data_IF_266262209132
#
_entry.id   IF_266262209132
#
_cell.length_a   1.000
_cell.length_b   1.000
_cell.length_c   1.000
_cell.angle_alpha   90.00
_cell.angle_beta   90.00
_cell.angle_gamma   90.00
#
_symmetry.space_group_name_H-M   'P 1'
#
loop_
_entity.id
_entity.type
_entity.pdbx_description
1 polymer ?
#
# COMPACT_ATOMS: atom_id res chain seq x y z
N UNK A 1 -4.22 15.60 -10.03
CA UNK A 1 -3.52 15.33 -8.33
C UNK A 1 -4.75 14.41 -8.10
N UNK A 2 -4.47 12.95 -7.87
CA UNK A 2 -5.05 12.47 -6.93
C UNK A 2 -4.73 12.32 -5.28
N UNK A 3 -6.04 12.05 -4.44
CA UNK A 3 -6.00 11.94 -3.26
C UNK A 3 -6.25 13.90 -2.37
N UNK A 4 -5.85 13.38 -1.26
CA UNK A 4 -6.16 14.98 -0.53
C UNK A 4 -4.74 15.95 -0.59
N UNK A 5 -5.35 17.18 0.09
CA UNK A 5 -3.63 17.91 -0.37
C UNK A 5 -4.18 19.52 0.33
N UNK A 6 -3.48 19.29 1.61
CA UNK A 6 -3.31 20.55 2.44
C UNK A 6 -3.42 21.94 1.84
N UNK A 7 -4.00 22.83 2.05
CA UNK A 7 -4.05 24.16 1.75
C UNK A 7 -4.12 25.34 2.51
N UNK A 8 -3.33 26.42 2.46
CA UNK A 8 -3.63 27.63 3.64
C UNK A 8 -4.60 28.19 3.21
N UNK A 9 -5.19 28.56 4.44
CA UNK A 9 -6.53 29.15 4.51
C UNK A 9 -6.30 30.70 5.85
N UNK A 10 -8.00 31.05 5.53
CA UNK A 10 -7.64 32.05 6.63
C UNK A 10 -9.00 31.18 8.17
N UNK A 11 -9.32 31.51 8.91
CA UNK A 11 -10.08 31.38 9.80
C UNK A 11 -11.13 32.40 10.08
N UNK A 12 -12.32 32.33 11.14
CA UNK A 12 -13.22 33.32 11.21
C UNK A 12 -12.46 34.51 12.02
N UNK A 13 -11.61 34.58 12.39
CA UNK A 13 -10.90 35.92 12.98
C UNK A 13 -10.20 36.21 12.09
N UNK A 14 -9.22 35.82 10.67
CA UNK A 14 -8.49 36.56 9.84
C UNK A 14 -7.00 35.47 9.91
N UNK A 15 -6.90 34.87 10.90
CA UNK A 15 -5.73 34.01 11.14
C UNK A 15 -5.21 33.29 10.05
N UNK A 16 -4.29 32.47 9.90
CA UNK A 16 -3.84 31.68 9.08
C UNK A 16 -4.05 30.29 9.38
N UNK A 17 -4.73 29.42 8.75
CA UNK A 17 -5.39 28.51 9.33
C UNK A 17 -5.31 27.44 8.23
N UNK A 18 -5.13 26.00 8.12
CA UNK A 18 -5.06 24.81 7.10
C UNK A 18 -5.87 24.03 7.02
N UNK A 19 -6.51 23.70 5.91
CA UNK A 19 -7.77 22.10 5.57
C UNK A 19 -7.31 21.37 4.35
N UNK A 20 -8.01 20.45 4.23
CA UNK A 20 -7.84 19.66 2.62
C UNK A 20 -8.74 20.81 1.87
N UNK A 21 -8.34 21.18 0.76
CA UNK A 21 -8.29 22.15 -0.66
C UNK A 21 -8.54 20.95 -1.91
N UNK A 22 -9.53 21.45 -2.66
CA UNK A 22 -9.76 20.79 -3.88
C UNK A 22 -10.72 19.92 -3.69
N UNK A 23 -11.51 19.89 -2.64
CA UNK A 23 -11.58 18.49 -2.29
C UNK A 23 -13.03 18.04 -3.24
N UNK A 24 -13.48 18.44 -4.55
CA UNK A 24 -14.27 18.17 -5.15
C UNK A 24 -13.69 17.05 -6.58
N UNK A 25 -12.31 16.99 -6.05
CA UNK A 25 -11.44 16.08 -7.11
C UNK A 25 -11.72 15.00 -6.29
N UNK A 26 -12.12 14.53 -5.33
CA UNK A 26 -11.96 13.24 -4.56
C UNK A 26 -13.19 12.24 -4.39
N UNK A 27 -13.16 11.21 -4.49
CA UNK A 27 -14.24 10.17 -4.30
C UNK A 27 -15.23 10.46 -3.27
N UNK A 28 -15.42 11.61 -2.45
CA UNK A 28 -16.84 11.33 -1.79
C UNK A 28 -17.14 12.65 -2.52
N UNK A 29 -16.99 13.26 -3.37
CA UNK A 29 -17.62 14.36 -3.67
C UNK A 29 -18.80 13.90 -5.32
N UNK A 30 -17.05 13.41 -6.10
CA UNK A 30 -16.70 13.29 -7.53
C UNK A 30 -17.36 12.19 -8.09
N UNK A 31 -17.32 10.77 -7.12
CA UNK A 31 -17.31 9.57 -7.39
C UNK A 31 -16.55 8.97 -8.22
N UNK A 32 -17.66 8.75 -9.51
CA UNK A 32 -16.71 7.47 -10.89
C UNK A 32 -16.43 8.75 -11.16
N UNK A 33 -16.55 10.18 -11.55
CA UNK A 33 -15.48 11.23 -12.43
C UNK A 33 -14.86 11.92 -10.76
N UNK A 34 -14.37 11.10 -10.11
CA UNK A 34 -12.77 11.55 -9.29
C UNK A 34 -11.68 11.05 -10.19
N UNK A 35 -10.54 11.92 -9.80
CA UNK A 35 -9.40 11.85 -10.11
C UNK A 35 -8.80 10.56 -10.13
N UNK A 36 -9.48 9.70 -9.04
CA UNK A 36 -8.64 8.31 -8.13
C UNK A 36 -9.65 8.03 -6.99
N UNK A 37 -9.80 6.83 -7.13
CA UNK A 37 -10.67 6.13 -6.42
C UNK A 37 -9.88 6.23 -4.68
N UNK A 38 -8.80 6.75 -4.54
CA UNK A 38 -8.22 6.90 -3.10
C UNK A 38 -8.79 7.52 -2.06
N UNK A 39 -8.78 6.99 -1.15
CA UNK A 39 -9.89 7.64 0.30
C UNK A 39 -8.79 7.49 1.45
N UNK A 40 -8.34 6.27 1.99
CA UNK A 40 -7.33 5.95 2.95
C UNK A 40 -5.71 5.87 2.33
N UNK A 41 -4.88 6.76 2.40
CA UNK A 41 -3.70 6.79 2.18
C UNK A 41 -2.63 6.57 3.04
N UNK A 42 -1.27 7.09 3.54
CA UNK A 42 -0.48 7.12 4.41
C UNK A 42 -0.24 7.93 5.29
N UNK A 43 -1.14 9.18 5.87
CA UNK A 43 -0.54 9.96 6.17
C UNK A 43 0.37 9.99 7.43
N UNK A 44 0.21 9.34 8.59
CA UNK A 44 1.06 9.00 9.51
C UNK A 44 2.43 8.77 9.18
N UNK A 45 3.07 7.77 7.86
CA UNK A 45 4.18 7.76 7.80
C UNK A 45 4.72 8.50 6.73
N UNK A 46 3.69 9.48 6.14
CA UNK A 46 3.85 10.88 5.34
C UNK A 46 4.20 11.73 6.74
N UNK A 47 3.66 11.98 7.67
CA UNK A 47 3.97 12.56 8.83
C UNK A 47 5.57 12.06 9.28
N UNK A 48 5.48 11.02 9.66
CA UNK A 48 6.78 10.37 10.21
C UNK A 48 8.18 10.54 9.18
N UNK A 49 7.96 10.61 7.66
CA UNK A 49 8.53 11.26 6.88
C UNK A 49 9.05 12.84 6.52
N UNK A 50 8.10 13.17 6.97
CA UNK A 50 8.27 14.93 7.29
C UNK A 50 8.97 15.43 8.39
N UNK A 51 8.44 14.70 9.44
CA UNK A 51 9.60 14.91 10.94
C UNK A 51 10.60 14.59 10.67
N UNK A 52 11.05 13.59 10.00
CA UNK A 52 12.64 13.14 9.18
C UNK A 52 13.17 14.09 8.76
N UNK A 53 12.49 14.61 7.51
CA UNK A 53 12.93 16.01 6.87
C UNK A 53 13.24 17.25 8.00
N UNK A 54 12.25 17.34 8.82
CA UNK A 54 12.62 18.64 9.63
C UNK A 54 13.81 18.51 11.03
N UNK A 55 13.72 17.29 11.26
CA UNK A 55 15.05 16.84 12.41
C UNK A 55 16.39 17.09 11.29
N UNK A 56 16.65 16.11 10.17
CA UNK A 56 17.78 16.32 9.56
C UNK A 56 17.86 17.73 8.23
N UNK A 57 16.76 18.20 8.26
CA UNK A 57 16.61 19.51 7.23
C UNK A 57 17.63 19.25 5.61
N UNK A 58 18.04 20.24 5.98
CA UNK A 58 19.13 20.32 4.20
C UNK A 58 20.51 19.41 4.43
N UNK A 59 21.04 20.51 5.10
CA UNK A 59 22.43 19.96 5.60
C UNK A 59 22.40 18.32 6.33
N UNK A 60 21.55 18.20 6.99
CA UNK A 60 21.65 16.80 7.57
C UNK A 60 21.56 15.17 6.37
N UNK A 61 20.33 15.85 5.99
CA UNK A 61 19.79 14.93 4.56
C UNK A 61 20.64 15.04 3.39
N UNK A 62 22.01 15.79 2.84
CA UNK A 62 22.11 15.64 2.31
C UNK A 62 23.88 15.24 2.76
N UNK A 63 24.42 15.02 3.85
CA UNK A 63 25.21 14.12 4.61
C UNK A 63 24.68 13.13 4.54
N UNK A 64 23.56 12.39 4.90
CA UNK A 64 23.01 11.72 4.66
C UNK A 64 23.27 10.64 3.37
N UNK A 65 22.94 11.35 2.27
CA UNK A 65 22.83 11.06 0.84
C UNK A 65 24.61 10.93 0.62
N UNK A 66 25.25 11.65 1.02
CA UNK A 66 27.07 11.89 1.03
C UNK A 66 27.43 10.45 1.26
N UNK A 67 27.36 10.10 2.52
CA UNK A 67 27.57 9.11 2.95
C UNK A 67 26.88 8.12 2.28
N UNK A 68 25.88 7.58 1.95
CA UNK A 68 25.58 6.04 1.32
C UNK A 68 26.18 6.19 0.03
N UNK A 69 26.43 7.33 -0.50
CA UNK A 69 27.33 7.20 -2.17
C UNK A 69 28.71 7.06 -1.69
N UNK A 70 29.20 7.33 -1.34
CA UNK A 70 30.84 7.32 -0.34
C UNK A 70 31.02 5.92 -0.46
N UNK A 71 30.34 5.25 0.97
CA UNK A 71 29.82 3.89 1.46
C UNK A 71 30.23 2.50 -0.31
N UNK A 72 28.96 3.35 -0.91
CA UNK A 72 28.85 2.47 -2.38
C UNK A 72 30.06 3.09 -3.42
N UNK A 73 30.74 4.08 -3.54
CA UNK A 73 32.00 4.07 -4.06
C UNK A 73 33.02 3.34 -3.74
N UNK A 74 33.20 3.19 -2.43
CA UNK A 74 34.21 2.03 -1.56
C UNK A 74 33.90 1.18 -1.99
N UNK A 75 32.81 0.21 -2.05
CA UNK A 75 32.06 -0.81 -2.32
C UNK A 75 32.79 -1.26 -3.80
N UNK A 76 32.31 -0.39 -5.38
CA UNK A 76 32.34 -0.21 -6.26
C UNK A 76 33.80 -0.79 -6.39
N UNK A 77 34.91 0.28 -5.87
CA UNK A 77 36.34 0.49 -6.14
C UNK A 77 36.97 -1.12 -5.50
N UNK A 78 36.27 -1.51 -4.49
CA UNK A 78 36.45 -3.18 -4.25
C UNK A 78 36.61 -3.69 -4.88
N UNK A 79 35.10 -3.99 -5.44
CA UNK A 79 34.74 -5.07 -6.48
C UNK A 79 35.54 -4.82 -8.26
N UNK A 80 36.42 -3.46 -8.15
CA UNK A 80 36.85 -3.35 -9.42
C UNK A 80 38.25 -3.98 -9.55
N UNK A 81 38.76 -4.39 -8.02
CA UNK A 81 39.98 -4.19 -7.71
C UNK A 81 40.08 -5.82 -7.70
N UNK A 82 39.05 -6.67 -7.29
CA UNK A 82 38.70 -8.16 -7.40
C UNK A 82 38.52 -8.61 -8.91
N UNK A 83 38.87 -7.68 -9.88
CA UNK A 83 38.65 -8.05 -11.09
C UNK A 83 36.85 -7.84 -11.99
N UNK A 84 35.84 -7.42 -11.36
CA UNK A 84 34.92 -7.36 -11.80
C UNK A 84 34.22 -6.34 -12.43
N UNK A 85 33.47 -6.41 -13.64
CA UNK A 85 33.00 -4.93 -14.04
C UNK A 85 31.50 -4.23 -13.58
N UNK A 86 31.73 -2.82 -12.89
CA UNK A 86 30.95 -2.41 -12.08
C UNK A 86 30.29 -1.39 -13.31
N UNK A 87 29.23 -1.69 -13.65
CA UNK A 87 28.19 -0.64 -14.36
C UNK A 87 27.10 -0.48 -13.27
N UNK A 88 26.23 0.81 -13.82
CA UNK A 88 26.68 2.23 -14.45
C UNK A 88 28.33 2.44 -13.72
N UNK A 89 29.28 3.49 -14.92
CA UNK A 89 30.20 3.93 -14.54
C UNK A 89 29.72 5.35 -13.22
N UNK A 90 28.71 5.70 -13.46
CA UNK A 90 27.73 6.75 -12.70
C UNK A 90 26.82 6.19 -11.69
N UNK A 91 26.67 6.38 -10.57
CA UNK A 91 25.54 6.10 -10.05
C UNK A 91 25.54 6.64 -8.48
N UNK A 92 24.23 6.66 -7.86
CA UNK A 92 23.96 7.28 -6.48
C UNK A 92 24.49 6.22 -5.59
N UNK A 93 23.40 5.28 -4.81
CA UNK A 93 23.63 3.99 -4.39
C UNK A 93 23.67 2.90 -4.85
N UNK A 94 23.52 2.62 -5.73
CA UNK A 94 22.86 1.56 -6.47
C UNK A 94 23.83 1.01 -7.56
N UNK A 95 24.49 -0.45 -7.67
CA UNK A 95 25.38 -0.60 -8.32
C UNK A 95 24.94 -1.98 -8.83
N UNK A 96 25.07 -2.44 -10.49
CA UNK A 96 25.13 -3.67 -10.95
C UNK A 96 26.48 -4.18 -11.23
N UNK A 97 26.68 -5.43 -11.13
CA UNK A 97 28.23 -6.03 -11.28
C UNK A 97 27.60 -7.26 -12.22
N UNK A 98 29.01 -7.42 -13.43
CA UNK A 98 28.54 -8.73 -14.38
C UNK A 98 29.96 -9.80 -13.20
N UNK A 99 29.03 -10.78 -13.22
CA UNK A 99 29.49 -12.20 -12.54
C UNK A 99 29.40 -13.39 -13.25
N UNK A 100 28.89 -13.45 -15.02
CA UNK A 100 28.87 -14.11 -15.35
C UNK A 100 28.07 -15.89 -14.72
N UNK A 101 28.66 -16.56 -14.73
CA UNK A 101 28.00 -17.88 -14.39
C UNK A 101 28.70 -18.41 -12.82
N UNK A 102 29.18 -16.92 -12.30
CA UNK A 102 29.30 -17.28 -10.74
C UNK A 102 28.40 -16.93 -9.92
N UNK A 103 27.47 -15.98 -10.75
CA UNK A 103 26.23 -15.27 -10.16
C UNK A 103 25.46 -16.26 -8.97
N UNK A 104 25.42 -17.52 -9.09
CA UNK A 104 24.43 -18.56 -8.31
C UNK A 104 25.83 -18.90 -6.62
N UNK A 105 27.01 -18.59 -7.01
CA UNK A 105 27.96 -19.22 -5.78
C UNK A 105 28.35 -17.67 -5.25
N UNK A 106 28.30 -16.21 -6.02
CA UNK A 106 28.59 -15.29 -4.93
C UNK A 106 27.09 -15.15 -4.11
N UNK A 107 25.89 -15.32 -4.70
CA UNK A 107 24.59 -14.82 -3.94
C UNK A 107 24.55 -16.52 -2.82
N UNK A 108 25.20 -17.15 -2.90
CA UNK A 108 25.05 -18.27 -1.63
C UNK A 108 26.32 -17.76 -1.01
N UNK A 109 27.36 -17.65 -0.85
CA UNK A 109 28.59 -16.71 -0.61
C UNK A 109 28.29 -15.51 0.45
N UNK A 110 27.08 -14.71 -0.47
CA UNK A 110 26.66 -13.62 -0.15
C UNK A 110 25.82 -13.86 1.64
N UNK A 111 24.98 -14.97 1.28
CA UNK A 111 23.57 -15.29 2.45
C UNK A 111 24.15 -16.28 3.18
N UNK A 112 25.75 -16.23 3.51
CA UNK A 112 26.46 -17.48 4.43
C UNK A 112 27.08 -16.08 5.22
N UNK A 113 26.84 -14.76 4.39
CA UNK A 113 27.39 -13.74 5.37
C UNK A 113 26.52 -12.66 5.82
N UNK A 114 25.17 -13.12 5.79
CA UNK A 114 24.07 -12.63 6.58
C UNK A 114 23.74 -11.06 5.21
N UNK A 115 23.93 -11.72 4.07
CA UNK A 115 23.39 -10.38 2.92
C UNK A 115 22.51 -10.91 1.83
N UNK A 116 21.26 -10.29 1.79
CA UNK A 116 20.96 -10.75 0.64
C UNK A 116 21.11 -9.79 -0.46
N UNK A 117 21.59 -10.02 -1.72
CA UNK A 117 21.83 -9.39 -2.88
C UNK A 117 20.98 -9.30 -3.83
N UNK A 118 20.96 -8.87 -5.03
CA UNK A 118 19.70 -8.82 -6.21
C UNK A 118 20.40 -9.62 -7.34
N UNK A 119 19.40 -10.39 -7.67
CA UNK A 119 19.97 -11.40 -8.99
C UNK A 119 19.21 -10.18 -10.33
N UNK A 120 20.21 -10.43 -11.05
CA UNK A 120 19.67 -9.67 -12.77
C UNK A 120 19.89 -10.59 -13.80
N UNK A 121 19.31 -11.02 -13.92
CA UNK A 121 19.27 -11.96 -15.18
C UNK A 121 20.21 -13.33 -14.90
N UNK A 122 20.66 -14.12 -15.40
CA UNK A 122 21.17 -14.89 -15.22
C UNK A 122 23.36 -14.28 -14.94
N UNK A 123 23.37 -13.35 -15.09
CA UNK A 123 24.90 -13.12 -15.07
C UNK A 123 25.39 -12.14 -14.51
N UNK A 124 24.94 -11.15 -14.03
CA UNK A 124 24.53 -9.66 -13.08
C UNK A 124 24.12 -10.07 -11.65
N UNK A 125 24.84 -8.98 -10.74
CA UNK A 125 24.49 -9.12 -9.25
C UNK A 125 23.68 -7.01 -9.07
N UNK A 126 22.70 -7.15 -8.99
CA UNK A 126 22.25 -5.64 -8.39
C UNK A 126 23.15 -5.30 -7.06
N UNK A 127 23.58 -4.54 -6.56
CA UNK A 127 23.81 -3.89 -4.86
C UNK A 127 23.21 -2.43 -4.71
N UNK A 128 22.42 -2.21 -3.46
CA UNK A 128 22.38 -1.15 -3.16
C UNK A 128 22.60 -0.65 -1.72
N UNK A 129 23.23 0.03 -1.48
CA UNK A 129 23.79 0.53 -0.11
C UNK A 129 22.41 1.26 0.05
N UNK A 130 22.55 1.58 1.55
CA UNK A 130 21.29 2.80 2.14
C UNK A 130 22.20 3.30 3.54
N UNK A 131 21.24 3.98 4.15
CA UNK A 131 21.86 4.68 5.35
C UNK A 131 22.59 3.79 6.66
N UNK A 132 21.81 2.26 6.99
CA UNK A 132 21.97 1.74 7.95
C UNK A 132 23.51 1.13 7.73
N UNK A 133 23.43 1.13 6.12
CA UNK A 133 25.12 -0.22 5.85
C UNK A 133 26.16 0.80 6.47
N UNK A 134 27.18 -0.75 7.05
CA UNK A 134 28.30 -0.14 7.96
C UNK A 134 29.22 -0.86 7.32
N UNK A 135 30.77 -0.61 7.83
CA UNK A 135 31.85 -1.28 7.15
C UNK A 135 31.77 -2.44 7.15
N UNK A 136 31.37 -3.18 7.78
CA UNK A 136 30.65 -4.79 8.23
C UNK A 136 30.28 -4.85 7.04
N UNK A 137 29.37 -4.31 6.48
CA UNK A 137 28.20 -4.97 5.53
C UNK A 137 29.14 -4.64 3.64
N UNK A 138 29.63 -3.63 4.04
CA UNK A 138 30.63 -3.63 2.77
C UNK A 138 32.16 -4.90 2.93
N UNK A 139 32.58 -5.04 3.54
CA UNK A 139 33.56 -6.54 3.83
C UNK A 139 33.02 -7.83 3.54
N UNK A 140 31.49 -7.65 4.05
CA UNK A 140 30.82 -9.22 3.67
C UNK A 140 30.55 -9.16 2.55
N UNK A 141 30.05 -7.96 1.35
CA UNK A 141 29.90 -8.11 0.30
C UNK A 141 31.57 -8.44 -0.64
N UNK A 142 32.69 -7.55 0.02
CA UNK A 142 33.68 -8.54 -0.78
C UNK A 142 34.16 -9.71 -0.22
N UNK A 143 34.04 -10.12 0.86
CA UNK A 143 34.40 -11.70 1.21
C UNK A 143 33.47 -12.59 0.28
N UNK A 144 32.05 -12.21 -0.10
CA UNK A 144 31.10 -12.76 -1.08
C UNK A 144 31.66 -12.97 -2.22
N UNK A 145 32.49 -11.88 -2.85
CA UNK A 145 32.89 -11.83 -4.20
C UNK A 145 34.19 -12.39 -4.30
N UNK A 146 34.77 -12.75 -3.07
CA UNK A 146 36.41 -13.70 -2.78
C UNK A 146 37.44 -12.31 -2.33
N UNK A 147 37.37 -11.53 -1.96
CA UNK A 147 37.64 -10.39 -1.55
C UNK A 147 38.24 -10.39 0.15
N UNK A 148 38.96 -9.99 0.36
CA UNK A 148 39.39 -9.72 1.97
C UNK A 148 39.91 -8.43 2.37
N UNK A 149 39.27 -7.65 2.31
CA UNK A 149 39.67 -6.09 2.58
C UNK A 149 39.09 -5.71 3.65
N UNK A 150 39.35 -4.96 4.30
CA UNK A 150 38.90 -4.06 5.33
C UNK A 150 38.69 -2.25 4.57
N UNK A 151 37.08 -1.99 5.03
CA UNK A 151 37.24 -0.10 4.61
C UNK A 151 38.29 0.84 4.81
N UNK A 152 39.28 0.53 5.66
CA UNK A 152 40.22 1.50 5.52
C UNK A 152 41.20 1.14 4.32
N UNK A 153 41.43 0.43 4.15
CA UNK A 153 42.34 -0.22 2.61
C UNK A 153 41.88 0.43 1.33
N UNK A 154 40.69 1.43 1.56
CA UNK A 154 40.44 2.50 0.39
C UNK A 154 40.44 3.60 1.02
N UNK A 155 40.49 4.78 0.33
CA UNK A 155 40.61 6.36 1.24
C UNK A 155 38.98 6.60 0.60
N UNK A 156 38.61 7.40 1.49
CA UNK A 156 37.45 8.10 0.99
C UNK A 156 37.30 9.10 -0.65
N UNK A 157 36.47 8.91 -1.00
CA UNK A 157 35.97 9.70 -1.97
C UNK A 157 35.97 11.02 -1.56
N UNK A 158 36.58 11.87 -2.08
CA UNK A 158 36.88 13.51 -1.64
C UNK A 158 35.97 14.48 -2.39
N UNK A 159 35.87 15.85 -2.01
CA UNK A 159 34.81 16.58 -3.07
C UNK A 159 35.47 16.86 -4.63
N UNK A 160 36.45 17.09 -5.01
CA UNK A 160 37.62 17.19 -5.49
C UNK A 160 37.93 16.06 -6.26
N UNK A 161 38.21 14.70 -6.32
CA UNK A 161 37.82 13.49 -6.51
C UNK A 161 37.01 12.24 -6.14
N UNK A 162 36.48 11.34 -6.72
CA UNK A 162 35.75 10.31 -6.56
C UNK A 162 34.56 10.09 -5.88
N UNK A 163 33.91 11.26 -6.61
CA UNK A 163 32.40 10.94 -6.83
C UNK A 163 32.23 10.08 -8.02
N UNK A 164 31.24 9.40 -8.07
CA UNK A 164 30.59 8.88 -9.36
C UNK A 164 29.33 9.23 -9.76
N UNK A 165 29.38 10.61 -9.59
CA UNK A 165 27.78 10.82 -9.93
C UNK A 165 27.92 12.16 -11.24
N UNK A 166 27.07 12.16 -12.05
CA UNK A 166 27.09 12.96 -13.47
C UNK A 166 27.23 14.17 -13.06
N UNK A 167 28.27 15.15 -13.70
CA UNK A 167 28.86 16.56 -13.12
C UNK A 167 27.81 17.48 -13.80
N UNK A 168 27.12 17.05 -14.62
CA UNK A 168 25.97 18.17 -14.93
C UNK A 168 24.89 17.94 -14.56
N UNK A 169 24.64 16.47 -14.01
CA UNK A 169 23.09 16.40 -12.51
C UNK A 169 23.53 16.53 -11.45
N UNK A 170 25.06 17.40 -10.74
CA UNK A 170 24.55 17.92 -9.75
C UNK A 170 23.86 18.96 -8.97
N UNK A 171 23.09 18.63 -8.06
CA UNK A 171 22.13 19.37 -7.54
C UNK A 171 23.08 20.85 -7.51
N UNK A 172 22.36 22.22 -8.05
CA UNK A 172 22.76 23.26 -7.25
C UNK A 172 22.09 23.87 -6.73
N UNK A 173 20.37 23.41 -6.95
CA UNK A 173 19.53 24.17 -5.97
C UNK A 173 19.36 24.25 -4.70
N UNK A 174 19.08 25.43 -3.91
CA UNK A 174 18.87 25.36 -2.54
C UNK A 174 17.41 24.21 -2.38
N UNK A 175 17.23 23.54 -1.24
CA UNK A 175 15.94 22.95 -0.74
C UNK A 175 15.88 22.85 0.59
N UNK A 176 14.36 22.95 0.94
CA UNK A 176 14.26 22.94 2.75
C UNK A 176 14.14 24.27 3.10
N UNK A 177 14.13 25.36 2.29
CA UNK A 177 14.46 26.78 3.20
C UNK A 177 13.68 27.31 3.97
N UNK A 178 12.48 26.63 3.71
CA UNK A 178 11.09 26.85 5.16
C UNK A 178 12.12 27.04 6.54
N UNK A 179 12.03 28.11 7.15
CA UNK A 179 12.17 28.28 8.36
C UNK A 179 12.12 26.75 8.97
N UNK A 180 10.74 26.35 9.78
CA UNK A 180 10.46 24.83 9.96
C UNK A 180 11.49 23.75 9.98
N UNK A 181 12.76 23.64 8.71
CA UNK A 181 13.53 22.76 8.38
C UNK A 181 15.05 23.19 9.32
N UNK A 182 15.07 24.12 9.69
CA UNK A 182 16.05 25.06 10.64
C UNK A 182 15.92 24.95 11.88
N UNK A 183 14.30 24.65 12.31
CA UNK A 183 14.36 25.01 14.03
C UNK A 183 14.46 24.64 15.25
N UNK A 184 14.08 22.97 14.71
CA UNK A 184 14.01 21.70 15.40
C UNK A 184 15.09 20.52 15.39
N UNK A 185 16.20 21.06 16.08
CA UNK A 185 17.39 20.13 15.62
C UNK A 185 18.35 19.53 16.82
N UNK A 186 17.54 19.75 18.28
CA UNK A 186 17.93 19.15 19.38
C UNK A 186 16.47 17.81 19.72
N UNK A 187 17.31 17.01 20.28
CA UNK A 187 15.78 16.11 20.40
C UNK A 187 14.88 16.53 21.19
N UNK A 188 15.34 17.81 21.93
CA UNK A 188 14.48 18.12 23.13
C UNK A 188 13.28 19.26 22.36
N UNK A 189 14.07 19.93 21.35
CA UNK A 189 12.90 20.79 20.80
C UNK A 189 12.04 20.48 19.48
N UNK A 190 12.81 18.92 18.80
CA UNK A 190 11.66 18.37 17.92
C UNK A 190 10.59 17.27 18.51
N UNK A 191 11.21 16.81 19.83
CA UNK A 191 10.08 16.41 21.09
C UNK A 191 8.95 17.29 21.27
N UNK A 192 9.42 18.80 21.61
CA UNK A 192 8.69 19.63 22.00
C UNK A 192 7.37 20.46 20.60
N UNK A 193 8.61 20.15 19.37
CA UNK A 193 7.70 20.35 18.31
C UNK A 193 6.41 19.33 17.97
N UNK A 194 6.80 17.82 17.98
CA UNK A 194 6.00 16.91 18.03
C UNK A 194 4.87 16.98 19.13
N UNK A 195 4.91 17.46 20.39
CA UNK A 195 4.19 17.51 21.29
C UNK A 195 2.99 18.44 20.78
N UNK A 196 3.41 19.56 20.22
CA UNK A 196 2.69 20.83 19.84
C UNK A 196 1.63 20.86 19.30
N UNK A 197 1.98 19.85 18.11
CA UNK A 197 1.26 19.25 17.26
C UNK A 197 0.22 18.53 17.24
N UNK A 198 0.56 17.81 18.11
CA UNK A 198 -0.35 16.28 18.76
C UNK A 198 -0.88 17.08 19.62
N UNK A 199 -0.97 18.46 20.39
CA UNK A 199 -1.69 18.54 21.45
C UNK A 199 -2.99 19.62 20.36
N UNK A 200 -2.86 20.30 19.61
CA UNK A 200 -3.84 20.99 18.49
C UNK A 200 -5.00 19.72 17.93
N UNK A 201 -4.89 18.35 18.10
CA UNK A 201 -5.39 17.13 16.93
C UNK A 201 -6.47 16.84 18.22
N UNK A 202 -7.53 16.55 18.01
CA UNK A 202 -8.21 16.01 19.02
C UNK A 202 -8.49 14.47 18.37
N UNK A 203 -8.25 13.49 19.25
CA UNK A 203 -7.73 11.82 19.09
C UNK A 203 -8.45 10.98 20.22
N UNK A 204 -8.30 9.58 19.98
CA UNK A 204 -9.16 9.17 21.13
C UNK A 204 -9.07 8.79 21.93
N UNK A 205 -7.36 8.95 22.61
CA UNK A 205 -7.02 9.27 24.28
C UNK A 205 -7.80 10.20 24.75
N UNK A 206 -8.54 10.95 23.98
CA UNK A 206 -9.41 12.45 24.87
C UNK A 206 -10.89 12.29 25.15
N UNK A 207 -11.53 11.58 24.13
CA UNK A 207 -12.37 11.23 23.80
C UNK A 207 -13.09 10.45 22.57
N UNK A 208 -14.65 10.20 22.57
CA UNK A 208 -15.23 9.37 21.18
C UNK A 208 -15.20 10.08 20.02
N UNK A 209 -14.67 9.76 18.92
CA UNK A 209 -14.82 10.21 17.61
C UNK A 209 -15.62 9.16 16.91
N UNK A 210 -17.44 10.13 16.80
CA UNK A 210 -18.17 9.09 16.48
C UNK A 210 -18.67 9.14 14.45
N UNK A 211 -17.36 8.94 14.03
CA UNK A 211 -17.68 8.91 12.64
C UNK A 211 -17.87 7.80 12.08
N UNK A 212 -19.25 7.95 11.02
CA UNK A 212 -20.02 6.99 10.35
C UNK A 212 -19.48 6.10 9.63
N UNK A 213 -19.15 5.50 9.13
CA UNK A 213 -18.34 4.33 8.06
C UNK A 213 -16.77 4.39 8.57
N UNK A 214 -16.39 4.60 9.59
CA UNK A 214 -14.88 4.75 10.67
C UNK A 214 -14.97 3.78 11.17
N UNK A 215 -15.49 3.44 12.17
CA UNK A 215 -15.24 2.59 13.04
C UNK A 215 -14.19 3.03 14.08
N UNK A 216 -14.48 3.89 14.53
CA UNK A 216 -13.31 4.80 15.58
C UNK A 216 -13.23 3.85 17.09
N UNK A 217 -12.88 2.58 16.84
CA UNK A 217 -12.72 1.59 17.66
C UNK A 217 -11.20 1.85 18.87
N UNK A 218 -11.26 0.79 19.46
CA UNK A 218 -9.63 0.66 20.20
C UNK A 218 -8.41 0.01 19.17
N UNK A 219 -7.33 0.85 19.25
CA UNK A 219 -6.20 0.75 18.37
C UNK A 219 -5.38 0.22 20.19
N UNK A 220 -5.52 -1.30 20.35
CA UNK A 220 -5.09 -1.61 21.67
C UNK A 220 -3.43 -1.67 21.59
N UNK A 221 -3.06 -1.54 22.44
CA UNK A 221 -1.52 -1.29 23.34
C UNK A 221 -0.73 -2.71 22.76
N UNK A 222 -1.47 -3.32 22.51
CA UNK A 222 -0.45 -5.29 22.41
C UNK A 222 -0.72 -5.36 21.48
N UNK A 223 -1.80 -4.95 20.83
CA UNK A 223 -2.05 -4.76 19.27
C UNK A 223 -1.17 -4.22 18.45
N UNK A 224 -0.34 -2.91 18.86
CA UNK A 224 0.72 -1.68 17.84
C UNK A 224 1.83 -2.39 18.63
N UNK A 225 2.10 -2.77 19.74
CA UNK A 225 3.82 -3.19 19.56
C UNK A 225 4.46 -3.93 19.07
N UNK A 226 3.95 -4.85 18.18
CA UNK A 226 4.78 -5.74 17.21
C UNK A 226 5.19 -4.99 16.09
N UNK A 227 4.51 -3.77 15.84
CA UNK A 227 4.49 -3.34 14.53
C UNK A 227 6.10 -2.72 14.44
N UNK A 228 6.98 -2.36 15.31
CA UNK A 228 8.03 -2.17 15.44
C UNK A 228 8.91 -3.02 15.81
N UNK A 229 8.96 -4.00 16.18
CA UNK A 229 9.86 -4.93 16.42
C UNK A 229 10.50 -5.38 15.34
N UNK A 230 11.90 -5.52 15.59
CA UNK A 230 13.04 -5.83 14.29
C UNK A 230 12.28 -6.53 13.03
N UNK A 231 12.18 -8.06 13.36
CA UNK A 231 11.86 -9.32 13.24
C UNK A 231 10.45 -8.73 11.99
N UNK A 232 9.59 -7.62 12.41
CA UNK A 232 8.54 -7.16 11.28
C UNK A 232 9.59 -5.94 10.61
N UNK A 233 9.77 -5.18 11.37
CA UNK A 233 9.93 -3.61 10.33
C UNK A 233 10.87 -3.59 9.72
N UNK A 234 12.21 -4.35 9.72
CA UNK A 234 13.51 -4.79 8.99
C UNK A 234 13.48 -5.82 8.14
N UNK A 235 12.71 -6.22 7.74
CA UNK A 235 12.61 -7.25 6.61
C UNK A 235 12.08 -6.57 5.47
N UNK A 236 13.48 -7.16 4.38
CA UNK A 236 13.03 -6.39 2.89
C UNK A 236 11.62 -7.15 2.32
N UNK A 237 10.86 -6.59 1.17
CA UNK A 237 10.02 -7.16 1.06
C UNK A 237 10.28 -8.17 -0.09
N UNK A 238 11.32 -8.38 -0.56
CA UNK A 238 11.78 -9.16 -1.60
C UNK A 238 12.92 -9.60 -0.78
N UNK A 239 13.18 -10.61 0.11
CA UNK A 239 14.14 -11.75 0.75
C UNK A 239 13.49 -12.23 0.24
N UNK A 240 14.15 -13.83 0.38
CA UNK A 240 14.26 -15.20 -0.14
C UNK A 240 12.67 -15.50 1.03
N UNK A 241 12.18 -16.63 0.73
CA UNK A 241 10.90 -16.60 1.20
C UNK A 241 11.08 -17.55 2.68
N UNK A 242 12.44 -18.37 2.89
CA UNK A 242 13.00 -19.16 3.61
C UNK A 242 13.57 -17.88 4.91
N UNK A 243 13.46 -16.97 4.48
CA UNK A 243 13.97 -15.52 5.68
C UNK A 243 12.32 -14.63 6.45
N UNK A 244 11.73 -15.15 5.52
CA UNK A 244 10.50 -14.50 6.03
C UNK A 244 9.54 -15.82 6.51
N UNK A 245 9.75 -16.59 6.65
CA UNK A 245 8.99 -17.86 7.31
C UNK A 245 7.86 -17.37 8.61
N UNK A 246 8.08 -16.54 9.79
CA UNK A 246 7.32 -15.98 10.02
C UNK A 246 6.01 -15.03 9.66
N UNK A 247 6.67 -14.14 8.92
CA UNK A 247 5.73 -13.31 8.08
C UNK A 247 4.86 -14.97 7.04
N UNK A 248 4.93 -16.04 6.58
CA UNK A 248 4.18 -16.70 6.01
C UNK A 248 3.23 -17.25 7.17
N UNK A 249 3.51 -17.83 8.59
CA UNK A 249 3.14 -18.04 9.47
C UNK A 249 1.46 -17.51 9.95
N UNK A 250 1.97 -16.48 9.84
CA UNK A 250 1.33 -14.88 10.30
C UNK A 250 0.17 -14.72 9.54
N UNK A 251 0.46 -14.54 7.89
CA UNK A 251 -0.34 -14.25 6.98
C UNK A 251 -0.93 -15.63 6.69
N UNK A 252 -0.91 -17.00 7.05
CA UNK A 252 -1.66 -18.05 6.75
C UNK A 252 -3.05 -18.14 7.53
N UNK A 253 -2.45 -17.96 9.02
CA UNK A 253 -3.06 -18.27 10.39
C UNK A 253 -4.50 -16.31 10.32
N UNK A 254 -3.90 -15.78 9.57
CA UNK A 254 -5.18 -14.30 9.60
C UNK A 254 -5.46 -14.59 8.18
N UNK A 255 -5.26 -15.07 7.40
CA UNK A 255 -6.22 -15.47 5.99
C UNK A 255 -7.26 -16.54 6.29
N UNK A 256 -7.19 -17.54 7.48
CA UNK A 256 -7.74 -18.54 7.50
C UNK A 256 -8.98 -18.42 8.75
N UNK A 257 -8.65 -17.50 9.40
CA UNK A 257 -9.51 -16.42 10.41
C UNK A 257 -10.67 -15.39 9.41
N UNK A 258 -9.53 -14.76 8.76
CA UNK A 258 -10.40 -13.82 7.75
C UNK A 258 -11.48 -14.85 6.88
N UNK A 259 -11.13 -16.02 6.57
CA UNK A 259 -11.97 -16.75 5.82
C UNK A 259 -13.36 -17.37 6.63
N UNK A 260 -12.98 -17.85 8.13
CA UNK A 260 -13.82 -18.27 8.95
C UNK A 260 -15.00 -17.31 9.33
N UNK A 261 -14.56 -15.69 9.26
CA UNK A 261 -15.51 -15.06 10.14
C UNK A 261 -16.25 -14.25 8.91
N UNK A 262 -15.72 -14.92 7.04
CA UNK A 262 -15.87 -14.13 6.15
C UNK A 262 -17.50 -15.07 5.23
N UNK A 263 -16.83 -16.27 5.25
CA UNK A 263 -17.52 -17.68 4.64
C UNK A 263 -16.89 -17.24 3.72
N UNK A 264 -15.63 -16.63 2.73
CA UNK A 264 -15.29 -16.61 1.73
C UNK A 264 -13.81 -18.00 1.91
N UNK A 265 -13.66 -18.74 0.84
CA UNK A 265 -12.39 -19.95 0.19
C UNK A 265 -11.40 -19.15 0.77
N UNK A 266 -10.54 -18.07 0.08
CA UNK A 266 -9.32 -17.66 0.11
C UNK A 266 -9.53 -16.53 -0.14
N UNK A 267 -8.28 -15.47 0.81
CA UNK A 267 -7.83 -13.83 0.84
C UNK A 267 -6.47 -14.07 -0.39
N UNK A 268 -6.89 -12.62 -0.69
CA UNK A 268 -5.59 -11.92 -1.10
C UNK A 268 -5.05 -10.45 -0.44
N UNK A 269 -3.94 -10.48 0.20
CA UNK A 269 -3.33 -9.45 1.57
C UNK A 269 -2.59 -8.40 0.66
N UNK A 270 -2.23 -8.78 -0.54
CA UNK A 270 -1.65 -7.51 -1.35
C UNK A 270 -2.42 -6.03 -1.47
N UNK A 271 -3.71 -5.84 -1.48
CA UNK A 271 -4.40 -4.29 -1.54
C UNK A 271 -4.48 -3.40 0.10
N UNK A 272 -3.81 -2.32 -0.12
CA UNK A 272 -3.13 -2.27 0.76
C UNK A 272 -3.85 -0.70 1.37
N UNK A 273 -5.74 -0.88 0.55
CA UNK A 273 -6.71 -0.20 1.12
C UNK A 273 -7.61 -0.62 0.58
N UNK A 274 -9.11 -0.13 1.19
CA UNK A 274 -10.42 -0.19 1.23
C UNK A 274 -10.65 -0.16 -0.45
N UNK A 275 -10.24 1.20 -0.72
CA UNK A 275 -10.32 1.30 -2.39
C UNK A 275 -9.88 0.76 -3.26
N UNK A 276 -8.46 0.25 -2.74
CA UNK A 276 -7.42 -0.55 -3.71
C UNK A 276 -8.16 -2.53 -3.34
N UNK A 277 -8.83 -3.01 -2.34
CA UNK A 277 -9.83 -4.14 -2.36
C UNK A 277 -10.49 -4.01 -3.09
N UNK A 278 -11.60 -2.43 -3.34
CA UNK A 278 -12.33 -2.78 -4.48
C UNK A 278 -12.00 -3.14 -5.88
N UNK A 279 -10.98 -2.49 -6.20
CA UNK A 279 -9.98 -2.45 -7.66
C UNK A 279 -9.62 -3.66 -7.82
N UNK A 280 -8.96 -4.45 -6.71
CA UNK A 280 -8.41 -5.88 -7.13
C UNK A 280 -9.95 -6.95 -6.87
N UNK A 281 -10.97 -6.92 -5.88
CA UNK A 281 -12.04 -7.78 -6.01
C UNK A 281 -12.55 -7.58 -7.68
N UNK A 282 -12.89 -6.21 -8.03
CA UNK A 282 -13.53 -6.54 -9.78
C UNK A 282 -12.32 -6.64 -10.80
N UNK A 283 -10.88 -6.16 -10.50
CA UNK A 283 -10.26 -6.97 -11.60
C UNK A 283 -10.31 -8.64 -11.55
N UNK A 284 -10.18 -8.95 -10.04
CA UNK A 284 -10.69 -10.41 -10.22
C UNK A 284 -11.72 -11.10 -10.78
N UNK A 285 -12.68 -10.01 -10.48
CA UNK A 285 -13.81 -10.29 -11.38
C UNK A 285 -13.78 -10.68 -12.64
N UNK A 286 -13.42 -9.24 -13.20
CA UNK A 286 -12.81 -9.19 -14.79
C UNK A 286 -11.83 -10.07 -15.07
N UNK A 287 -10.89 -10.86 -14.52
CA UNK A 287 -10.01 -11.98 -14.87
C UNK A 287 -10.81 -13.41 -14.81
N UNK A 288 -12.13 -13.74 -14.10
CA UNK A 288 -12.93 -14.29 -14.10
C UNK A 288 -13.54 -14.75 -15.50
N UNK A 289 -14.04 -13.59 -15.47
CA UNK A 289 -15.37 -13.20 -16.81
C UNK A 289 -14.38 -13.48 -18.10
N UNK A 290 -13.48 -13.22 -18.28
CA UNK A 290 -12.35 -13.16 -19.44
C UNK A 290 -11.91 -14.94 -19.93
N UNK A 291 -11.40 -15.60 -18.28
CA UNK A 291 -11.62 -17.15 -18.51
C UNK A 291 -12.65 -17.68 -19.22
N UNK A 292 -13.73 -17.20 -18.77
CA UNK A 292 -14.71 -17.97 -19.06
C UNK A 292 -15.10 -17.37 -21.17
N UNK A 293 -14.62 -16.57 -21.37
CA UNK A 293 -15.20 -15.91 -22.65
C UNK A 293 -16.00 -15.04 -22.89
N UNK A 294 -16.20 -14.65 -21.57
CA UNK A 294 -17.51 -13.50 -21.26
C UNK A 294 -16.82 -11.75 -21.47
N UNK A 295 -15.65 -12.03 -22.48
CA UNK A 295 -14.75 -11.04 -22.03
C UNK A 295 -15.91 -9.31 -22.04
N UNK A 296 -16.97 -9.50 -22.51
CA UNK A 296 -18.23 -8.28 -23.26
C UNK A 296 -18.36 -7.71 -21.99
N UNK A 297 -18.52 -8.53 -20.37
CA UNK A 297 -19.17 -8.29 -19.45
C UNK A 297 -18.03 -7.12 -18.97
N UNK A 298 -18.77 -5.77 -18.63
CA UNK A 298 -18.29 -5.10 -18.25
C UNK A 298 -19.10 -3.45 -17.20
N UNK A 299 -20.31 -4.17 -17.16
CA UNK A 299 -21.25 -3.51 -16.52
C UNK A 299 -21.03 -3.47 -14.82
N UNK A 300 -21.14 -2.42 -14.24
CA UNK A 300 -21.51 -2.77 -12.58
C UNK A 300 -22.25 -1.97 -12.42
N UNK A 301 -23.23 -2.78 -12.24
CA UNK A 301 -24.22 -1.95 -11.00
C UNK A 301 -23.82 -1.53 -9.76
N UNK A 302 -24.32 0.05 -9.40
CA UNK A 302 -23.92 0.17 -8.12
C UNK A 302 -25.25 0.80 -7.21
N UNK A 303 -25.50 1.07 -6.07
CA UNK A 303 -26.65 1.35 -5.76
C UNK A 303 -26.34 2.93 -5.19
N UNK A 304 -27.00 4.03 -5.68
CA UNK A 304 -27.06 5.64 -5.07
C UNK A 304 -26.54 5.60 -3.56
N UNK A 305 -26.68 4.39 -3.24
CA UNK A 305 -26.07 4.98 -1.49
C UNK A 305 -24.66 4.74 -1.55
N UNK A 306 -23.72 3.81 -2.06
CA UNK A 306 -22.59 2.95 -2.11
C UNK A 306 -21.77 4.22 -1.76
N UNK A 307 -20.79 4.18 -1.40
CA UNK A 307 -19.47 5.03 -0.87
C UNK A 307 -18.88 5.10 -2.43
N UNK A 308 -18.31 6.73 -2.13
CA UNK A 308 -17.82 7.36 -3.79
C UNK A 308 -16.74 6.48 -4.04
N UNK A 309 -16.12 5.48 -3.47
CA UNK A 309 -14.76 4.72 -4.05
C UNK A 309 -15.33 3.67 -4.89
N UNK A 310 -16.58 2.77 -4.37
CA UNK A 310 -17.08 2.32 -5.53
C UNK A 310 -17.39 2.64 -6.54
N UNK A 311 -18.05 3.24 -7.53
CA UNK A 311 -18.05 3.94 -8.49
C UNK A 311 -16.88 4.54 -9.40
N UNK A 312 -15.89 4.81 -8.54
CA UNK A 312 -14.32 5.26 -8.87
C UNK A 312 -13.59 4.36 -8.95
N UNK A 313 -13.65 3.18 -8.38
CA UNK A 313 -12.93 1.75 -8.19
C UNK A 313 -13.85 1.31 -9.91
N UNK A 314 -14.53 0.90 -9.73
CA UNK A 314 -15.37 0.29 -11.02
C UNK A 314 -15.27 1.31 -12.67
N UNK A 315 -15.15 2.47 -12.45
CA UNK A 315 -14.58 3.15 -13.48
C UNK A 315 -13.08 3.27 -14.10
N UNK A 316 -11.96 2.94 -12.75
CA UNK A 316 -10.75 2.29 -12.75
C UNK A 316 -10.57 1.19 -13.16
N UNK A 317 -11.12 -0.05 -12.83
CA UNK A 317 -11.02 -1.49 -13.70
C UNK A 317 -12.23 -1.62 -15.36
N UNK A 318 -12.18 0.11 -15.85
CA UNK A 318 -12.64 -0.12 -17.01
C UNK A 318 -13.81 -0.62 -17.13
N UNK A 319 -14.88 -1.11 -16.37
CA UNK A 319 -16.41 -0.96 -16.37
C UNK A 319 -17.47 0.36 -16.34
N UNK A 320 -18.14 0.19 -17.23
CA UNK A 320 -19.14 1.09 -16.89
C UNK A 320 -20.07 1.28 -16.05
N UNK A 321 -20.49 2.43 -15.23
CA UNK A 321 -21.02 2.31 -14.24
C UNK A 321 -22.97 2.57 -14.44
N UNK A 322 -23.69 1.62 -13.80
CA UNK A 322 -25.00 1.56 -13.91
C UNK A 322 -25.82 1.92 -12.68
N UNK A 323 -26.07 3.15 -12.23
CA UNK A 323 -26.39 3.27 -10.76
C UNK A 323 -27.74 2.84 -10.64
N UNK A 324 -27.99 2.64 -9.50
CA UNK A 324 -29.51 1.29 -9.23
C UNK A 324 -29.78 2.44 -8.12
N UNK A 325 -31.47 2.59 -7.95
CA UNK A 325 -32.20 3.82 -7.09
C UNK A 325 -32.24 2.66 -5.59
N UNK A 326 -32.62 3.85 -4.64
CA UNK A 326 -32.50 3.82 -3.24
C UNK A 326 -34.06 3.97 -2.76
N UNK A 327 -34.83 3.14 -2.29
CA UNK A 327 -36.02 3.64 -2.01
C UNK A 327 -36.19 4.12 -0.71
N UNK A 328 -37.02 5.37 -0.39
CA UNK A 328 -37.31 5.84 1.18
C UNK A 328 -36.48 5.90 2.06
N UNK A 329 -36.46 4.45 2.54
CA UNK A 329 -36.38 3.88 3.74
C UNK A 329 -34.78 3.55 3.51
N UNK A 330 -34.24 4.15 2.77
CA UNK A 330 -32.73 3.44 2.37
C UNK A 330 -31.90 2.54 1.58
N UNK A 331 -33.38 1.23 1.45
CA UNK A 331 -32.62 0.26 0.99
C UNK A 331 -32.39 -0.09 -0.62
N UNK A 332 -31.90 -0.96 -1.28
CA UNK A 332 -32.27 -1.05 -2.59
C UNK A 332 -33.19 -1.31 -3.40
N UNK A 333 -33.58 -0.13 -4.00
CA UNK A 333 -34.97 -0.48 -5.05
C UNK A 333 -34.69 -1.79 -5.95
N UNK A 334 -35.25 -2.56 -5.43
CA UNK A 334 -35.49 -3.82 -5.93
C UNK A 334 -36.15 -4.30 -7.29
N UNK A 335 -37.39 -3.12 -7.29
CA UNK A 335 -37.79 -2.87 -8.76
C UNK A 335 -36.69 -2.66 -10.39
N UNK A 336 -36.35 -0.86 -9.78
CA UNK A 336 -34.99 -0.78 -10.45
C UNK A 336 -33.71 -1.39 -10.90
N UNK A 337 -33.19 -2.39 -9.70
CA UNK A 337 -32.28 -3.57 -9.84
C UNK A 337 -32.60 -4.40 -10.81
N UNK A 338 -34.24 -5.00 -10.50
CA UNK A 338 -34.10 -5.85 -11.51
C UNK A 338 -34.34 -5.69 -12.82
N UNK A 339 -34.95 -4.60 -13.40
CA UNK A 339 -35.18 -4.03 -14.64
C UNK A 339 -33.66 -3.82 -14.92
N UNK A 340 -32.82 -3.12 -14.02
CA UNK A 340 -31.73 -2.89 -14.90
C UNK A 340 -30.88 -4.27 -14.99
N UNK A 341 -31.21 -5.05 -13.93
CA UNK A 341 -30.21 -6.06 -14.28
C UNK A 341 -30.52 -7.02 -15.97
N UNK A 342 -32.13 -7.40 -15.88
CA UNK A 342 -32.75 -7.48 -16.85
C UNK A 342 -32.01 -6.60 -18.10
N UNK A 343 -31.98 -5.36 -18.36
CA UNK A 343 -31.48 -4.89 -19.74
C UNK A 343 -30.15 -4.85 -20.19
N UNK A 344 -29.08 -5.30 -18.84
CA UNK A 344 -27.77 -5.16 -18.86
C UNK A 344 -27.33 -6.70 -18.74
N UNK A 345 -28.62 -7.89 -18.78
CA UNK A 345 -27.98 -9.16 -18.83
C UNK A 345 -26.82 -9.67 -19.46
N UNK A 346 -26.87 -9.41 -20.40
CA UNK A 346 -25.76 -10.02 -21.34
C UNK A 346 -24.78 -9.27 -21.00
N UNK A 347 -24.35 -7.80 -20.87
CA UNK A 347 -23.05 -7.72 -20.41
C UNK A 347 -22.77 -7.19 -19.02
N UNK A 348 -23.17 -8.10 -17.72
CA UNK A 348 -23.78 -7.72 -16.85
C UNK A 348 -22.15 -7.82 -16.63
N UNK A 349 -21.43 -7.34 -15.47
CA UNK A 349 -20.04 -8.27 -14.65
C UNK A 349 -20.48 -8.20 -13.33
N UNK A 350 -20.68 -7.51 -12.72
CA UNK A 350 -21.20 -7.29 -11.08
C UNK A 350 -21.94 -6.32 -10.85
N UNK A 351 -22.51 -6.59 -9.70
CA UNK A 351 -22.91 -5.61 -8.66
C UNK A 351 -21.98 -5.39 -7.36
N UNK A 352 -22.25 -4.13 -6.67
CA UNK A 352 -21.28 -3.78 -6.25
C UNK A 352 -22.34 -2.88 -4.71
N UNK A 353 -22.12 -4.00 -4.03
CA UNK A 353 -23.64 -3.60 -2.74
C UNK A 353 -22.43 -3.46 -1.36
N UNK A 354 -23.28 -2.45 -0.23
CA UNK A 354 -22.75 -2.34 0.55
C UNK A 354 -23.58 -3.26 2.26
N UNK A 355 -23.09 -3.70 2.68
CA UNK A 355 -24.01 -4.82 3.42
C UNK A 355 -23.43 -4.75 5.23
N UNK A 356 -24.25 -4.64 6.46
CA UNK A 356 -24.89 -3.34 6.43
C UNK A 356 -25.08 -2.18 5.28
N UNK A 357 -26.38 -1.53 4.58
CA UNK A 357 -26.29 -0.51 3.85
C UNK A 357 -25.14 0.90 4.49
N UNK A 358 -24.83 1.75 3.81
CA UNK A 358 -24.29 2.88 4.30
C UNK A 358 -25.42 3.85 5.14
N UNK A 359 -26.99 3.49 5.15
CA UNK A 359 -27.28 4.09 6.09
C UNK A 359 -27.57 3.37 7.35
N UNK A 360 -26.43 2.67 7.47
CA UNK A 360 -26.79 1.73 9.14
C UNK A 360 -28.05 0.71 9.39
N UNK A 361 -28.53 -0.01 8.04
CA UNK A 361 -29.28 -0.52 8.09
C UNK A 361 -29.05 -2.00 7.36
N UNK A 362 -29.83 -3.17 7.75
CA UNK A 362 -29.61 -4.77 7.14
C UNK A 362 -31.15 -4.65 6.08
N UNK A 363 -30.35 -4.71 5.41
CA UNK A 363 -31.64 -4.87 4.26
C UNK A 363 -31.98 -6.50 4.08
N UNK A 364 -33.37 -6.73 4.17
CA UNK A 364 -33.79 -8.08 4.23
C UNK A 364 -33.53 -8.65 2.57
N UNK A 365 -33.44 -8.19 2.01
CA UNK A 365 -33.52 -8.58 0.35
C UNK A 365 -32.57 -8.78 -0.32
N UNK A 366 -31.26 -8.80 0.22
CA UNK A 366 -29.89 -8.43 -0.15
C UNK A 366 -29.44 -10.12 -0.54
N UNK A 367 -30.26 -10.86 -0.28
CA UNK A 367 -29.82 -12.58 -0.90
C UNK A 367 -31.00 -12.19 -2.30
N UNK A 368 -32.10 -12.11 -2.38
CA UNK A 368 -32.57 -11.54 -3.42
C UNK A 368 -31.83 -10.92 -4.47
N UNK A 369 -31.17 -10.04 -4.40
CA UNK A 369 -30.12 -9.24 -5.10
C UNK A 369 -29.12 -10.32 -5.61
N UNK A 370 -28.34 -11.17 -4.55
CA UNK A 370 -27.03 -11.71 -5.04
C UNK A 370 -27.95 -12.68 -6.30
N UNK A 371 -29.08 -13.26 -6.23
CA UNK A 371 -29.87 -14.18 -6.71
C UNK A 371 -29.89 -13.92 -8.05
N UNK A 372 -30.45 -13.08 -7.90
CA UNK A 372 -30.91 -11.82 -9.26
C UNK A 372 -29.53 -11.79 -10.33
N UNK A 373 -28.36 -11.34 -9.60
CA UNK A 373 -27.44 -10.91 -9.91
C UNK A 373 -26.71 -11.92 -10.80
N UNK A 374 -26.99 -13.59 -9.88
CA UNK A 374 -26.25 -14.69 -10.03
C UNK A 374 -26.88 -15.16 -11.61
N UNK A 375 -28.02 -14.87 -11.77
CA UNK A 375 -29.43 -15.37 -12.35
C UNK A 375 -28.71 -14.89 -14.05
N UNK A 376 -28.22 -13.43 -14.14
CA UNK A 376 -27.75 -12.66 -15.23
C UNK A 376 -26.61 -13.23 -15.47
N UNK A 377 -26.07 -13.73 -14.57
CA UNK A 377 -24.56 -14.22 -14.77
C UNK A 377 -23.36 -13.02 -14.37
N UNK A 378 -23.95 -12.22 -13.97
CA UNK A 378 -22.91 -11.19 -12.56
C UNK A 378 -22.40 -11.81 -11.53
N UNK A 379 -21.06 -11.31 -11.11
CA UNK A 379 -20.81 -11.53 -9.38
C UNK A 379 -21.09 -10.40 -8.75
N UNK A 380 -21.08 -10.58 -7.45
CA UNK A 380 -21.61 -9.47 -6.30
C UNK A 380 -20.15 -9.83 -5.67
N UNK A 381 -19.50 -8.25 -5.62
CA UNK A 381 -18.82 -7.59 -4.55
C UNK A 381 -19.34 -6.82 -3.29
N UNK A 382 -18.95 -7.52 -2.14
CA UNK A 382 -19.72 -6.21 -1.16
C UNK A 382 -18.58 -5.78 -0.96
N UNK A 383 -18.42 -4.49 0.12
CA UNK A 383 -18.24 -3.89 0.26
C UNK A 383 -18.21 -3.78 1.80
N UNK A 384 -16.96 -4.80 2.69
CA UNK A 384 -16.84 -4.81 4.10
C UNK A 384 -16.38 -3.87 4.61
N UNK A 385 -16.65 -2.57 4.40
CA UNK A 385 -16.44 -1.70 5.20
C UNK A 385 -17.18 -1.70 6.70
N UNK A 386 -18.34 -2.14 6.50
CA UNK A 386 -19.30 -2.50 7.55
C UNK A 386 -19.53 -3.41 8.19
N UNK A 387 -18.54 -4.56 7.87
CA UNK A 387 -18.23 -6.12 9.30
C UNK A 387 -18.39 -5.62 10.38
N UNK A 388 -17.92 -4.62 11.03
CA UNK A 388 -18.26 -4.57 12.20
C UNK A 388 -19.30 -5.07 13.12
N UNK A 389 -20.61 -4.46 12.28
CA UNK A 389 -21.89 -4.76 12.39
C UNK A 389 -21.95 -6.24 12.02
N UNK A 390 -21.19 -7.51 11.23
CA UNK A 390 -21.56 -8.35 11.30
C UNK A 390 -20.57 -9.83 12.07
N UNK A 391 -19.70 -9.33 12.25
CA UNK A 391 -18.31 -10.58 12.86
C UNK A 391 -18.76 -11.12 13.80
N UNK A 392 -19.38 -13.05 13.89
CA UNK A 392 -19.95 -13.51 14.57
C UNK A 392 -20.79 -13.56 14.30
N UNK A 393 -22.17 -12.67 13.47
CA UNK A 393 -23.10 -13.02 13.54
C UNK A 393 -24.12 -12.98 12.07
N UNK A 394 -23.28 -12.66 11.10
CA UNK A 394 -23.69 -13.23 9.96
C UNK A 394 -22.08 -12.87 9.06
N UNK A 395 -22.56 -13.45 7.65
CA UNK A 395 -20.74 -13.84 6.78
C UNK A 395 -21.18 -13.59 5.43
N UNK A 396 -20.55 -12.59 4.27
CA UNK A 396 -21.01 -11.94 3.26
C UNK A 396 -21.25 -13.11 2.33
N UNK A 397 -19.92 -14.92 2.37
CA UNK A 397 -20.20 -15.50 1.71
C UNK A 397 -21.35 -16.62 2.22
N UNK A 398 -22.04 -16.78 3.13
CA UNK A 398 -23.54 -17.23 3.16
C UNK A 398 -24.24 -16.52 2.59
N UNK A 399 -24.19 -15.16 2.78
CA UNK A 399 -25.72 -14.04 1.85
C UNK A 399 -25.72 -14.49 0.59
N UNK A 400 -23.92 -15.02 -0.14
CA UNK A 400 -24.02 -14.91 -1.21
C UNK A 400 -23.06 -13.68 -2.01
N UNK A 401 -22.60 -13.12 -1.27
CA UNK A 401 -21.61 -12.31 -1.73
C UNK A 401 -20.42 -13.16 -2.56
N UNK A 402 -19.97 -13.16 -3.65
CA UNK A 402 -18.35 -13.79 -3.94
C UNK A 402 -16.99 -13.15 -4.10
N UNK A 403 -17.20 -11.81 -3.83
CA UNK A 403 -15.90 -11.03 -3.19
C UNK A 403 -16.38 -9.79 -2.45
N UNK A 404 -15.35 -9.74 -1.64
CA UNK A 404 -15.49 -8.62 -0.46
C UNK A 404 -13.69 -7.98 -0.17
N UNK A 405 -13.77 -6.64 0.09
CA UNK A 405 -12.58 -6.15 0.39
C UNK A 405 -13.30 -6.05 2.38
N UNK A 406 -11.84 -6.30 2.88
CA UNK A 406 -12.19 -5.61 4.59
C UNK A 406 -11.03 -4.50 4.83
N UNK A 407 -12.16 -3.43 5.48
CA UNK A 407 -11.02 -2.34 6.08
C UNK A 407 -10.34 -3.28 7.46
N UNK A 408 -9.11 -3.57 7.60
CA UNK A 408 -8.48 -3.89 8.85
C UNK A 408 -8.21 -2.42 9.12
N UNK A 409 -8.15 -1.68 9.02
CA UNK A 409 -7.74 0.01 9.46
C UNK A 409 -9.65 0.51 10.35
N UNK A 410 -10.81 -0.29 10.03
CA UNK A 410 -12.11 0.29 10.71
C UNK A 410 -12.26 -1.41 11.77
N UNK A 411 -12.27 -1.96 11.14
CA UNK A 411 -12.64 -3.17 11.61
C UNK A 411 -12.19 -4.49 12.95
N UNK A 412 -10.70 -3.86 12.09
CA UNK A 412 -9.91 -4.55 12.84
C UNK A 412 -8.29 -4.15 13.37
N UNK A 413 -8.85 -2.81 14.31
CA UNK A 413 -7.96 -2.47 14.99
C UNK A 413 -6.45 -1.63 14.54
N UNK A 414 -6.35 -1.84 12.66
CA UNK A 414 -5.40 -0.98 12.33
C UNK A 414 -5.98 0.53 12.38
N UNK A 415 -4.51 1.36 13.09
CA UNK A 415 -4.76 2.45 13.74
C UNK A 415 -4.94 4.02 12.53
N UNK A 416 -6.25 4.48 12.59
CA UNK A 416 -6.49 5.56 11.50
C UNK A 416 -5.10 6.28 10.67
N UNK A 417 -4.20 6.70 11.80
CA UNK A 417 -2.81 7.17 11.39
C UNK A 417 -3.19 8.93 10.91
N UNK A 418 -4.44 9.66 11.24
CA UNK A 418 -4.62 10.85 10.77
C UNK A 418 -5.45 10.48 9.24
N UNK A 419 -5.58 9.67 8.48
CA UNK A 419 -5.88 9.07 6.77
C UNK A 419 -4.91 8.35 6.54
N UNK A 420 -4.66 7.34 7.18
CA UNK A 420 -3.72 6.30 6.98
C UNK A 420 -2.47 5.91 8.02
N UNK A 421 -1.87 4.83 7.98
CA UNK A 421 -1.92 3.17 6.78
C UNK A 421 -3.78 2.78 6.60
N UNK A 422 -3.66 2.16 6.15
CA UNK A 422 -5.07 1.04 5.95
C UNK A 422 -4.48 -0.03 5.01
N UNK A 423 -5.37 -1.39 5.26
CA UNK A 423 -5.01 -2.53 4.20
C UNK A 423 -6.60 -2.89 4.15
N UNK A 424 -6.56 -3.05 2.60
CA UNK A 424 -7.67 -3.68 2.30
C UNK A 424 -8.03 -5.07 1.41
N UNK A 425 -7.34 -6.65 2.44
CA UNK A 425 -7.51 -7.33 1.74
C UNK A 425 -8.96 -8.21 1.15
N UNK A 426 -8.68 -8.58 0.03
CA UNK A 426 -9.81 -9.22 -0.22
C UNK A 426 -9.92 -10.52 0.12
N UNK A 427 -11.21 -11.18 0.60
CA UNK A 427 -12.08 -12.54 0.54
C UNK A 427 -12.57 -12.66 -1.05
N UNK A 428 -12.38 -14.14 -0.93
CA UNK A 428 -13.30 -14.68 -2.35
C UNK A 428 -13.53 -15.95 -2.10
N UNK A 429 -14.83 -16.31 -3.25
CA UNK A 429 -15.40 -17.42 -3.06
C UNK A 429 -14.40 -18.40 -4.14
N UNK A 430 -14.11 -19.86 -3.54
CA UNK A 430 -13.47 -20.43 -4.63
C UNK A 430 -13.13 -20.70 -6.40
N UNK A 431 -14.18 -20.12 -6.37
CA UNK A 431 -14.03 -19.97 -8.46
C UNK A 431 -13.40 -18.59 -8.47
N UNK A 432 -13.46 -18.03 -7.77
CA UNK A 432 -12.45 -16.88 -8.01
C UNK A 432 -11.15 -16.31 -7.55
N UNK A 433 -10.16 -17.45 -7.09
CA UNK A 433 -9.30 -17.67 -6.22
C UNK A 433 -7.97 -17.89 -7.15
N UNK A 434 -8.09 -18.49 -8.44
CA UNK A 434 -7.41 -18.66 -9.25
C UNK A 434 -7.25 -17.35 -10.03
N UNK A 435 -7.75 -16.29 -9.98
CA UNK A 435 -8.01 -14.92 -10.77
C UNK A 435 -7.68 -13.89 -9.77
N UNK A 436 -6.83 -14.08 -8.30
CA UNK A 436 -6.85 -13.20 -7.07
C UNK A 436 -5.25 -12.50 -8.17
N UNK A 437 -5.06 -11.11 -7.93
CA UNK A 437 -3.90 -10.66 -8.25
C UNK A 437 -2.93 -11.68 -7.79
N UNK A 438 -1.50 -11.67 -8.83
CA UNK A 438 -0.10 -12.01 -8.78
C UNK A 438 0.87 -10.76 -8.29
N UNK A 439 1.98 -11.36 -8.55
CA UNK A 439 2.93 -10.66 -7.89
C UNK A 439 4.83 -11.04 -8.93
N UNK A 440 4.82 -10.29 -10.19
CA UNK A 440 5.62 -10.50 -10.72
C UNK A 440 7.05 -11.08 -10.35
N UNK A 441 7.33 -10.44 -9.09
CA UNK A 441 8.95 -10.88 -8.41
C UNK A 441 8.88 -11.89 -7.37
N UNK A 442 7.84 -12.45 -7.09
CA UNK A 442 7.35 -13.14 -5.75
C UNK A 442 6.80 -14.67 -6.63
N UNK A 443 5.47 -14.41 -7.08
CA UNK A 443 4.99 -15.77 -7.89
C UNK A 443 5.13 -15.84 -9.85
N UNK A 444 5.73 -14.72 -10.09
CA UNK A 444 5.83 -14.52 -11.41
C UNK A 444 4.53 -14.51 -12.53
N UNK A 445 3.43 -14.20 -11.70
CA UNK A 445 2.43 -13.54 -11.95
C UNK A 445 2.06 -12.49 -12.23
N UNK A 446 1.74 -11.43 -12.94
CA UNK A 446 1.00 -10.24 -13.70
C UNK A 446 -0.13 -9.68 -13.03
N UNK A 447 -0.21 -8.78 -12.95
CA UNK A 447 -1.58 -7.95 -12.01
C UNK A 447 -1.20 -7.54 -10.34
N UNK A 448 -0.43 -7.32 -10.45
CA UNK A 448 0.01 -6.76 -8.76
C UNK A 448 -0.97 -5.36 -8.81
N UNK A 449 -1.74 -5.29 -7.76
CA UNK A 449 -2.56 -4.23 -7.44
C UNK A 449 -2.25 -3.07 -6.40
N UNK A 450 -1.17 -3.32 -6.23
CA UNK A 450 -0.05 -3.32 -5.33
C UNK A 450 0.96 -3.12 -5.33
N UNK A 451 2.00 -2.00 -4.78
CA UNK A 451 4.16 -1.89 -4.51
C UNK A 451 4.05 -3.21 -3.03
#
# INVERSE_FOLDING_TARGET
MPGRLVGVSIDSRGNRAYRLSLQTREQHIRREKATSNICTAQVLLAVMASMYAVFHGPQGLKAIAQSVHQKTVRLAKGLEKLGYTVEPSTFFDTITVEVGKLQGVIIKAAEAEDVNLRRIGSDRIGISLDERSRPVTLEAVWRAFGGDFSVDAFEPASADSGWRLPEDMLRTSAYLTHPIFHMNRAESEMTRYIRRLSDRDLALDRSMIPLGSCTMKLNATAEMLPITWPEFAEIHPFVPADQARGYKVMLDDLSQKLCDVTGYDAFSMQPNSGAQGEYAGLLTIRAYHIANGDTHRDICLIPTSAHGTNPASAQMAGMKVVPVKVSDNGDIDLVDFRAKAETHAENLSCIMITYPSTHGVFEETVREICEITHKHGGQVYLDGANMNAMVGLSRPGDIGSDVSHLNLHKTFCIPHGGGGPGMGPIGVKAHLAPHLPGHPASDGREGAVSA
#
